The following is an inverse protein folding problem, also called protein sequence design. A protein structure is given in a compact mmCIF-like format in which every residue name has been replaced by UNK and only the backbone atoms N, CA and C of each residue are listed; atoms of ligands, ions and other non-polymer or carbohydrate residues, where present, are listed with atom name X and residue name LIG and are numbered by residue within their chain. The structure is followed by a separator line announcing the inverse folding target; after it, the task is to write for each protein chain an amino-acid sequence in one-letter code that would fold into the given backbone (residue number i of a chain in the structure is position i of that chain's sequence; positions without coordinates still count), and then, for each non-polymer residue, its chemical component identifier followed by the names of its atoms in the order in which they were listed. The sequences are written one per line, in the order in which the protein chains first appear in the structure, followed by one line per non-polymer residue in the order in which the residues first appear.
data_IF_451812902468
#
_entry.id   IF_451812902468
#
_cell.length_a   1.000
_cell.length_b   1.000
_cell.length_c   1.000
_cell.angle_alpha   90.00
_cell.angle_beta   90.00
_cell.angle_gamma   90.00
#
_symmetry.space_group_name_H-M   'P 1'
#
loop_
_entity.id
_entity.type
_entity.pdbx_description
1 polymer ?
#
# COMPACT_ATOMS: atom_id res chain seq x y z
N UNK A 1 15.39 -10.89 -0.28
CA UNK A 1 14.05 -10.63 -0.95
C UNK A 1 12.61 -11.29 -1.84
N UNK A 2 11.54 -11.86 -1.48
CA UNK A 2 10.47 -12.59 -2.24
C UNK A 2 9.33 -11.46 -2.89
N UNK A 3 9.13 -11.84 -3.41
CA UNK A 3 8.34 -11.37 -4.98
C UNK A 3 7.02 -12.43 -5.53
N UNK A 4 5.81 -11.88 -5.19
CA UNK A 4 4.66 -12.90 -5.53
C UNK A 4 3.66 -11.91 -6.21
N UNK A 5 3.08 -12.35 -7.99
CA UNK A 5 2.15 -11.39 -8.10
C UNK A 5 1.36 -12.60 -8.82
N UNK A 6 0.15 -12.08 -8.34
CA UNK A 6 -0.66 -13.23 -9.15
C UNK A 6 -2.09 -12.01 -9.67
N UNK A 7 -2.37 -12.38 -11.24
CA UNK A 7 -2.90 -11.38 -11.44
C UNK A 7 -2.74 -9.85 -11.78
N UNK A 8 -3.68 -9.66 -11.26
CA UNK A 8 -3.37 -7.59 -10.74
C UNK A 8 -3.01 -7.38 -9.08
N UNK A 9 -2.94 -8.93 -8.24
CA UNK A 9 -2.69 -8.97 -7.41
C UNK A 9 -0.89 -9.00 -6.71
N UNK A 10 -0.69 -7.99 -6.00
CA UNK A 10 1.29 -8.68 -5.36
C UNK A 10 1.45 -8.37 -4.24
N UNK A 11 2.56 -8.88 -3.58
CA UNK A 11 3.23 -8.51 -2.53
C UNK A 11 4.99 -8.80 -2.75
N UNK A 12 5.25 -8.17 -1.87
CA UNK A 12 6.84 -8.03 -1.60
C UNK A 12 7.36 -8.28 -0.41
N UNK A 13 8.53 -8.61 -0.28
CA UNK A 13 8.87 -8.98 1.25
C UNK A 13 10.60 -9.04 1.57
N UNK A 14 10.94 -8.06 2.01
CA UNK A 14 12.37 -7.83 2.96
C UNK A 14 12.56 -6.96 3.62
N UNK A 15 13.97 -6.53 3.62
CA UNK A 15 14.03 -4.84 4.09
C UNK A 15 14.04 -3.75 3.38
N UNK A 16 13.79 -2.73 3.83
CA UNK A 16 13.06 -1.45 3.15
C UNK A 16 13.24 -1.20 1.51
N UNK A 17 14.51 -0.94 1.51
CA UNK A 17 15.29 -0.63 -0.16
C UNK A 17 14.99 -1.56 -0.97
N UNK A 18 15.04 -3.28 -0.41
CA UNK A 18 14.76 -4.07 -1.72
C UNK A 18 13.03 -4.20 -1.28
N UNK A 19 12.45 -4.35 -0.18
CA UNK A 19 10.65 -4.49 -0.26
C UNK A 19 10.16 -3.23 -1.09
N UNK A 20 10.70 -1.86 -1.58
CA UNK A 20 9.91 -1.01 -2.15
C UNK A 20 10.86 -1.11 -3.58
N UNK A 21 12.16 -0.88 -4.15
CA UNK A 21 12.38 -0.23 -4.97
C UNK A 21 13.40 -1.71 -5.46
N UNK A 22 13.21 -2.17 -6.82
CA UNK A 22 13.78 -3.11 -7.52
C UNK A 22 14.94 -2.47 -8.38
N UNK A 23 16.11 -2.55 -7.67
CA UNK A 23 17.09 -2.08 -8.35
C UNK A 23 17.77 -2.96 -9.43
N UNK A 24 16.88 -3.91 -10.50
CA UNK A 24 16.84 -4.07 -11.14
C UNK A 24 17.06 -3.36 -13.00
N UNK A 25 15.81 -2.15 -12.09
CA UNK A 25 15.55 -1.23 -13.00
C UNK A 25 16.71 -0.11 -13.42
N UNK A 26 17.42 0.41 -11.99
CA UNK A 26 18.22 1.34 -12.20
C UNK A 26 19.58 0.64 -12.55
N UNK A 27 19.75 -0.44 -12.10
CA UNK A 27 21.16 -1.11 -13.22
C UNK A 27 20.88 -1.29 -14.79
N UNK A 28 19.63 -1.50 -15.01
CA UNK A 28 19.07 -1.77 -16.43
C UNK A 28 19.33 -0.64 -17.61
N UNK A 29 19.96 0.40 -16.98
CA UNK A 29 19.63 2.16 -17.66
C UNK A 29 18.29 2.61 -18.02
N UNK A 30 16.85 2.01 -17.62
CA UNK A 30 15.40 1.70 -18.65
C UNK A 30 14.72 2.68 -17.51
N UNK A 31 14.89 3.72 -17.16
CA UNK A 31 14.05 4.73 -16.15
C UNK A 31 12.90 4.90 -16.68
N UNK A 32 13.22 4.88 -18.18
CA UNK A 32 11.61 5.37 -18.75
C UNK A 32 10.67 4.05 -19.50
N UNK A 33 10.83 2.69 -19.43
CA UNK A 33 9.98 1.96 -19.58
C UNK A 33 8.62 1.65 -18.89
N UNK A 34 8.83 2.60 -17.83
CA UNK A 34 7.31 2.19 -17.11
C UNK A 34 6.71 4.09 -16.93
N UNK A 35 6.08 4.39 -16.72
CA UNK A 35 5.04 6.00 -16.45
C UNK A 35 6.08 5.76 -15.23
N UNK A 36 6.94 6.89 -15.26
CA UNK A 36 7.61 7.80 -14.15
C UNK A 36 6.86 7.52 -12.49
N UNK A 37 5.38 7.50 -12.30
CA UNK A 37 4.34 7.58 -11.69
C UNK A 37 4.18 6.22 -11.33
N UNK A 38 4.74 5.06 -11.43
CA UNK A 38 3.82 3.84 -10.92
C UNK A 38 5.42 3.22 -10.66
N UNK A 39 6.95 4.06 -10.63
CA UNK A 39 8.11 3.55 -9.96
C UNK A 39 8.17 3.51 -8.68
N UNK A 40 6.88 4.23 -7.83
CA UNK A 40 7.09 3.96 -6.15
C UNK A 40 6.58 2.90 -5.79
N UNK A 41 6.12 1.75 -6.35
CA UNK A 41 5.52 0.86 -6.38
C UNK A 41 5.81 -0.32 -7.46
N UNK A 42 7.25 0.09 -8.29
CA UNK A 42 7.28 -0.53 -9.32
C UNK A 42 6.32 -1.68 -10.12
N UNK A 43 5.27 -0.93 -10.41
CA UNK A 43 4.28 -1.10 -11.53
C UNK A 43 3.26 -1.01 -10.73
N UNK A 44 1.89 -1.05 -10.85
CA UNK A 44 0.09 -1.00 -10.44
C UNK A 44 -0.72 -2.49 -10.86
N UNK A 45 -0.81 -2.74 -9.66
CA UNK A 45 -1.53 -3.52 -9.02
C UNK A 45 -3.18 -3.29 -8.38
N UNK A 46 -4.20 -4.06 -8.50
CA UNK A 46 -5.22 -3.68 -7.58
C UNK A 46 -5.05 -3.89 -5.94
N UNK A 47 -4.41 -4.59 -5.55
CA UNK A 47 -3.94 -4.56 -4.47
C UNK A 47 -1.92 -5.37 -4.55
N UNK A 48 -1.58 -4.33 -3.64
CA UNK A 48 -0.36 -3.92 -3.72
C UNK A 48 -0.37 -4.43 -2.12
N UNK A 49 0.89 -5.44 -1.59
CA UNK A 49 1.34 -5.37 -0.17
C UNK A 49 2.83 -5.13 -0.45
N UNK A 50 3.35 -4.47 0.64
CA UNK A 50 5.00 -4.58 0.92
C UNK A 50 4.57 -4.75 2.59
N UNK A 51 5.98 -5.99 2.75
CA UNK A 51 6.01 -6.32 4.28
C UNK A 51 7.50 -5.87 4.15
N UNK A 52 8.12 -5.19 5.09
CA UNK A 52 9.06 -4.34 5.67
C UNK A 52 9.66 -5.64 6.81
N UNK A 53 10.75 -6.43 6.95
CA UNK A 53 10.87 -7.33 8.01
C UNK A 53 12.09 -6.46 8.56
N UNK A 54 12.73 -5.42 8.50
CA UNK A 54 13.16 -4.51 9.05
C UNK A 54 12.66 -3.60 10.02
N UNK A 55 11.63 -3.82 10.14
CA UNK A 55 10.52 -2.81 10.59
C UNK A 55 11.38 -3.55 12.35
N UNK A 56 11.22 -2.53 13.80
CA UNK A 56 11.56 -2.35 14.53
C UNK A 56 10.47 -1.27 15.54
N UNK A 57 9.40 -2.48 16.23
CA UNK A 57 8.55 -1.62 16.86
C UNK A 57 9.20 -0.69 17.52
N UNK A 58 7.99 0.81 17.65
CA UNK A 58 8.56 1.73 18.46
C UNK A 58 8.11 1.10 19.57
N UNK A 59 8.41 1.19 20.80
CA UNK A 59 8.17 1.00 21.98
C UNK A 59 8.50 2.33 22.45
N UNK A 60 7.02 3.08 22.73
CA UNK A 60 6.79 3.98 23.89
C UNK A 60 7.34 5.46 22.90
N UNK A 61 6.07 5.91 22.18
CA UNK A 61 6.71 7.59 22.36
C UNK A 61 6.78 7.84 23.40
N UNK A 62 7.53 8.84 23.93
CA UNK A 62 7.54 9.75 25.35
C UNK A 62 5.84 10.44 25.28
N UNK A 63 5.16 10.54 26.01
CA UNK A 63 4.04 11.09 26.00
C UNK A 63 2.20 10.00 26.59
N UNK A 64 2.74 8.78 26.77
CA UNK A 64 1.69 7.86 27.02
C UNK A 64 0.38 7.76 26.70
N UNK A 65 0.57 7.87 25.30
CA UNK A 65 -0.78 6.96 24.57
C UNK A 65 0.15 5.73 24.46
N UNK A 66 -0.69 4.74 24.69
CA UNK A 66 -0.02 3.52 24.12
C UNK A 66 -1.18 3.39 22.74
N UNK A 67 -0.36 3.50 21.98
CA UNK A 67 -0.93 2.95 20.57
C UNK A 67 -0.90 1.49 20.97
N UNK A 68 -1.64 0.69 20.26
CA UNK A 68 -1.70 -0.25 19.89
C UNK A 68 -1.17 -0.56 18.81
N UNK A 69 -0.78 0.29 18.02
CA UNK A 69 -0.10 0.01 16.52
C UNK A 69 1.49 -0.65 16.88
N UNK A 70 1.78 -1.13 17.72
CA UNK A 70 3.17 -2.16 17.69
C UNK A 70 2.24 -3.62 16.68
N UNK A 71 0.91 -3.74 15.95
CA UNK A 71 0.46 -3.78 14.91
C UNK A 71 0.94 -3.24 14.09
N UNK A 72 1.43 -3.45 12.66
CA UNK A 72 2.40 -2.37 11.99
C UNK A 72 1.50 -2.92 10.39
N UNK A 73 0.03 -2.76 10.54
CA UNK A 73 -0.52 -3.10 9.47
C UNK A 73 -1.19 -1.83 8.92
N UNK A 74 -0.72 -1.54 8.10
CA UNK A 74 -2.18 -0.19 7.54
C UNK A 74 -2.43 -0.49 6.11
N UNK A 75 -3.24 -0.39 6.24
CA UNK A 75 -4.41 -0.41 4.36
C UNK A 75 -4.47 1.20 3.96
N UNK A 76 -3.86 1.01 3.03
CA UNK A 76 -3.92 2.36 1.83
C UNK A 76 -5.26 2.30 0.91
N UNK A 77 -5.94 2.69 0.79
CA UNK A 77 -7.15 2.89 0.14
C UNK A 77 -7.57 4.19 -1.17
N UNK A 78 -6.95 4.10 -1.92
CA UNK A 78 -6.87 5.40 -3.00
C UNK A 78 -7.36 5.00 -4.33
N UNK A 79 -6.44 5.95 -4.98
CA UNK A 79 -6.02 5.84 -6.36
C UNK A 79 -4.77 6.18 -6.44
N UNK A 80 -3.77 6.44 -7.79
CA UNK A 80 -2.92 6.58 -8.44
C UNK A 80 -2.06 7.85 -7.01
N UNK A 81 -3.09 8.89 -6.43
CA UNK A 81 -2.43 9.96 -6.29
C UNK A 81 -1.65 10.05 -4.87
N UNK A 82 -2.64 8.53 -4.49
CA UNK A 82 -1.77 8.17 -2.99
C UNK A 82 -0.67 7.02 -2.80
N UNK A 83 -0.14 6.66 -4.19
CA UNK A 83 1.05 5.35 -4.48
C UNK A 83 2.19 6.07 -3.69
N UNK A 84 2.25 6.65 -4.07
CA UNK A 84 3.53 7.82 -3.54
C UNK A 84 3.73 7.73 -2.26
N UNK A 85 2.73 7.81 -1.45
CA UNK A 85 2.83 7.35 -0.05
C UNK A 85 3.44 6.23 0.44
N UNK A 86 3.19 5.28 -0.24
CA UNK A 86 3.48 3.75 0.19
C UNK A 86 5.31 3.34 0.95
N UNK A 87 6.11 3.98 0.50
CA UNK A 87 7.31 3.90 0.69
C UNK A 87 7.40 4.97 2.35
N UNK A 88 6.70 6.01 2.42
CA UNK A 88 7.26 6.29 3.64
C UNK A 88 6.19 5.99 4.37
N UNK A 89 5.07 5.30 4.54
CA UNK A 89 4.12 4.38 5.24
C UNK A 89 4.82 2.84 5.79
N UNK A 90 5.62 2.73 4.48
CA UNK A 90 6.74 1.35 5.04
C UNK A 90 7.75 1.68 5.97
N UNK A 91 8.51 2.92 6.14
CA UNK A 91 8.73 3.16 7.05
C UNK A 91 8.49 3.49 8.65
N UNK A 92 7.10 3.29 8.72
CA UNK A 92 6.78 3.52 9.99
C UNK A 92 5.93 2.13 10.48
N UNK A 93 5.41 1.42 9.02
CA UNK A 93 4.73 0.59 9.36
C UNK A 93 5.23 -1.28 8.74
N UNK A 94 5.15 -2.07 9.40
CA UNK A 94 5.67 -3.32 9.10
C UNK A 94 5.13 -3.89 7.96
N UNK A 95 3.91 -3.11 7.70
CA UNK A 95 3.00 -3.96 6.27
C UNK A 95 2.31 -3.32 6.02
N UNK A 96 2.35 -2.46 4.82
CA UNK A 96 1.17 -1.64 3.86
C UNK A 96 0.52 -2.59 2.52
N UNK A 97 -0.91 -2.66 2.97
CA UNK A 97 -2.10 -2.76 1.39
C UNK A 97 -2.06 -1.59 1.40
N UNK A 98 -1.77 -1.35 0.13
CA UNK A 98 -2.34 -0.49 -0.57
C UNK A 98 -3.39 -1.26 -1.91
N UNK A 99 -4.98 -0.28 -2.38
CA UNK A 99 -5.78 -0.70 -3.03
C UNK A 99 -6.09 0.49 -3.20
N UNK A 100 -6.08 0.30 -5.05
CA UNK A 100 -6.49 1.25 -6.23
C UNK A 100 -8.12 0.82 -6.30
N UNK A 101 -8.99 1.78 -5.60
CA UNK A 101 -10.58 1.23 -5.55
C UNK A 101 -11.10 1.59 -7.29
N UNK A 102 -10.12 2.08 -8.15
CA UNK A 102 -10.71 2.11 -9.63
C UNK A 102 -10.76 0.75 -9.75
N UNK A 103 -9.91 -0.10 -9.93
CA UNK A 103 -9.68 -1.72 -10.16
C UNK A 103 -9.94 -2.68 -9.35
N UNK A 104 -10.32 -2.17 -7.91
CA UNK A 104 -10.89 -2.78 -6.95
C UNK A 104 -12.37 -3.49 -6.72
N UNK A 105 -12.97 -4.32 -7.86
CA UNK A 105 -14.13 -5.01 -8.51
C UNK A 105 -14.78 -5.84 -8.33
N UNK A 106 -13.54 -6.99 -7.63
CA UNK A 106 -13.77 -8.34 -7.57
C UNK A 106 -15.05 -8.21 -5.72
N UNK A 107 -14.66 -7.88 -4.86
CA UNK A 107 -15.41 -7.74 -3.51
C UNK A 107 -15.36 -5.98 -3.42
N UNK A 108 -16.42 -5.82 -2.34
CA UNK A 108 -16.29 -4.59 -1.72
C UNK A 108 -15.35 -4.35 -0.40
N UNK A 109 -14.94 -2.97 -0.24
CA UNK A 109 -14.05 -2.22 0.78
C UNK A 109 -13.94 -3.43 2.27
N UNK A 110 -15.72 -3.01 2.09
CA UNK A 110 -16.02 -4.03 3.64
C UNK A 110 -15.67 -5.45 3.61
N UNK A 111 -16.51 -6.01 2.82
CA UNK A 111 -15.85 -7.47 2.49
C UNK A 111 -14.45 -7.70 3.11
N UNK A 112 -13.50 -6.96 2.44
CA UNK A 112 -11.65 -7.07 2.34
C UNK A 112 -11.45 -6.65 4.09
N UNK A 113 -12.34 -5.68 4.37
CA UNK A 113 -11.82 -5.36 6.14
C UNK A 113 -12.03 -6.18 6.49
N UNK A 114 -13.23 -6.65 6.33
CA UNK A 114 -13.81 -8.35 7.46
C UNK A 114 -13.17 -9.40 7.21
N UNK A 115 -12.34 -9.48 6.48
CA UNK A 115 -11.45 -10.88 5.67
C UNK A 115 -10.30 -10.40 6.50
N UNK A 116 -9.35 -9.44 6.36
CA UNK A 116 -8.13 -8.94 6.80
C UNK A 116 -8.29 -7.78 8.27
N UNK A 117 -7.25 -8.29 8.77
CA UNK A 117 -6.82 -7.78 9.76
C UNK A 117 -5.94 -5.85 9.59
N UNK A 118 -6.28 -5.16 10.16
CA UNK A 118 -5.49 -3.66 9.98
C UNK A 118 -5.87 -2.59 11.18
N UNK A 119 -4.52 -2.51 11.56
CA UNK A 119 -4.47 -1.64 12.43
C UNK A 119 -4.90 0.27 12.17
N UNK A 120 -4.60 0.35 10.94
CA UNK A 120 -5.34 1.97 10.22
C UNK A 120 -5.43 1.50 9.24
N UNK A 121 -6.73 2.18 8.50
CA UNK A 121 -7.23 2.16 7.33
C UNK A 121 -7.20 3.69 6.93
N UNK A 122 -5.97 4.52 5.87
CA UNK A 122 -6.11 5.63 5.30
C UNK A 122 -6.70 5.48 3.90
N UNK A 123 -7.97 6.79 3.92
CA UNK A 123 -8.33 6.92 2.85
C UNK A 123 -7.61 8.09 1.85
N UNK A 124 -7.03 7.98 0.81
CA UNK A 124 -6.26 9.31 0.53
C UNK A 124 -6.96 9.21 -1.15
N UNK A 125 -7.75 9.64 -1.37
CA UNK A 125 -8.00 10.09 -3.01
C UNK A 125 -7.39 12.00 -3.40
N UNK A 126 -7.40 11.85 -4.85
CA UNK A 126 -7.17 13.00 -5.17
C UNK A 126 -8.67 13.57 -5.36
N UNK A 127 -9.27 14.52 -4.42
CA UNK A 127 -10.36 15.62 -4.35
C UNK A 127 -11.13 15.59 -5.72
N UNK A 128 -10.28 15.81 -7.14
CA UNK A 128 -11.09 16.11 -8.21
C UNK A 128 -11.38 14.50 -8.87
N UNK A 129 -11.02 13.38 -8.14
CA UNK A 129 -11.03 12.44 -7.88
C UNK A 129 -12.56 11.60 -7.50
N UNK A 130 -12.79 12.66 -6.55
CA UNK A 130 -14.35 12.20 -5.58
C UNK A 130 -15.91 12.72 -6.28
N UNK A 131 -15.77 13.72 -7.46
CA UNK A 131 -16.86 14.33 -8.06
C UNK A 131 -16.87 13.53 -9.18
N UNK A 132 -17.75 13.11 -9.22
CA UNK A 132 -18.98 12.27 -10.68
C UNK A 132 -19.04 10.65 -10.55
N UNK A 133 -18.14 9.53 -9.69
CA UNK A 133 -17.93 8.86 -9.38
C UNK A 133 -18.97 8.24 -8.78
N UNK A 134 -19.73 7.30 -8.26
CA UNK A 134 -20.40 6.58 -6.90
C UNK A 134 -19.20 5.98 -5.71
N UNK A 135 -18.45 6.40 -5.16
CA UNK A 135 -17.80 6.54 -4.37
C UNK A 135 -18.69 5.32 -3.16
N UNK A 136 -18.28 3.52 -3.52
CA UNK A 136 -19.50 3.45 -3.15
C UNK A 136 -18.64 2.15 -1.87
N UNK A 137 -17.64 3.05 -1.41
CA UNK A 137 -16.34 2.17 -1.04
C UNK A 137 -17.40 1.09 0.10
N UNK A 138 -18.05 1.44 0.92
CA UNK A 138 -18.58 0.69 1.98
C UNK A 138 -20.18 0.11 1.64
N UNK A 139 -20.95 0.49 0.05
CA UNK A 139 -21.63 -0.26 -0.33
C UNK A 139 -21.70 -2.09 -0.17
N UNK A 140 -22.91 -2.05 0.76
CA UNK A 140 -22.67 -3.95 0.30
C UNK A 140 -23.34 -4.37 -0.71
N UNK A 141 -22.49 -5.14 -1.87
CA UNK A 141 -22.81 -5.62 -2.91
C UNK A 141 -24.40 -6.76 -2.62
#
# INVERSE_FOLDING_TARGET
MTWRRDGKTFSRRGKFADSLVDSRIVTRGDLYHRVSYDAYMNGRGVVATVINEGFKSREKSPGGIRSSAASGRILLVGDSYSWCMVPFLAMNYRQVTAVDMRDFTEMSLWEYLKNNTFDCVVIAHNPASLEGRNFSFFSRK
#
